data_IF_284695394023
#
_entry.id   IF_284695394023
#
_cell.length_a   1.000
_cell.length_b   1.000
_cell.length_c   1.000
_cell.angle_alpha   90.00
_cell.angle_beta   90.00
_cell.angle_gamma   90.00
#
_symmetry.space_group_name_H-M   'P 1'
#
loop_
_entity.id
_entity.type
_entity.pdbx_description
1 polymer ?
#
# COMPACT_ATOMS: atom_id res chain seq x y z
N UNK A 1 35.95 -46.67 -29.89
CA UNK A 1 35.11 -46.07 -29.40
C UNK A 1 35.35 -44.91 -28.01
N UNK A 2 36.11 -43.78 -28.47
CA UNK A 2 36.45 -43.11 -27.85
C UNK A 2 35.66 -41.70 -26.72
N UNK A 3 35.29 -41.84 -26.13
CA UNK A 3 34.50 -41.11 -25.05
C UNK A 3 35.20 -40.03 -24.24
N UNK A 4 34.71 -38.52 -25.41
CA UNK A 4 35.64 -37.72 -24.73
C UNK A 4 34.75 -36.97 -23.92
N UNK A 5 35.54 -36.68 -22.18
CA UNK A 5 34.84 -36.14 -21.28
C UNK A 5 35.19 -34.94 -21.23
N UNK A 6 34.19 -34.02 -21.42
CA UNK A 6 34.55 -32.44 -21.42
C UNK A 6 34.16 -31.95 -19.97
N UNK A 7 35.38 -31.19 -19.45
CA UNK A 7 35.97 -30.87 -18.43
C UNK A 7 35.28 -29.13 -18.02
N UNK A 8 34.58 -29.29 -17.34
CA UNK A 8 33.46 -27.73 -17.55
C UNK A 8 34.46 -27.20 -15.78
N UNK A 9 35.37 -25.98 -16.87
CA UNK A 9 35.89 -25.35 -15.33
C UNK A 9 34.95 -24.34 -14.92
N UNK A 10 34.87 -24.60 -13.84
CA UNK A 10 34.51 -23.02 -13.03
C UNK A 10 35.49 -22.34 -12.53
N UNK A 11 35.10 -21.09 -12.97
CA UNK A 11 36.19 -19.88 -12.84
C UNK A 11 35.46 -19.37 -11.36
N UNK A 12 35.82 -19.20 -10.47
CA UNK A 12 35.64 -18.62 -9.42
C UNK A 12 35.89 -17.04 -9.33
N UNK A 13 34.98 -15.90 -9.60
CA UNK A 13 35.59 -14.58 -9.36
C UNK A 13 34.97 -14.26 -8.07
N UNK A 14 36.43 -13.67 -7.50
CA UNK A 14 36.64 -12.93 -6.25
C UNK A 14 36.24 -11.66 -5.94
N UNK A 15 34.92 -11.18 -6.13
CA UNK A 15 34.47 -9.24 -6.22
C UNK A 15 34.60 -9.08 -4.77
N UNK A 16 35.87 -7.86 -4.26
CA UNK A 16 35.95 -7.47 -3.20
C UNK A 16 35.01 -6.41 -2.50
N UNK A 17 34.79 -6.69 -1.24
CA UNK A 17 34.25 -5.58 -0.47
C UNK A 17 34.46 -4.20 -0.60
N UNK A 18 34.10 -3.31 -1.20
CA UNK A 18 33.93 -1.73 -0.85
C UNK A 18 32.85 -1.28 0.07
N UNK A 19 33.02 -1.17 1.51
CA UNK A 19 32.63 -0.16 2.34
C UNK A 19 32.54 0.96 2.20
N UNK A 20 31.49 1.51 1.75
CA UNK A 20 30.95 3.36 1.57
C UNK A 20 30.26 3.39 2.61
N UNK A 21 30.77 4.23 3.30
CA UNK A 21 29.73 5.52 4.10
C UNK A 21 28.34 5.78 4.35
N UNK A 22 28.12 5.69 5.31
CA UNK A 22 26.87 5.94 5.67
C UNK A 22 26.96 7.51 5.97
N UNK A 23 26.06 8.77 6.07
CA UNK A 23 26.48 9.56 6.38
C UNK A 23 25.21 9.94 7.99
N UNK A 24 25.71 9.92 8.97
CA UNK A 24 25.07 10.31 10.27
C UNK A 24 23.70 11.56 9.91
N UNK A 25 22.89 11.48 10.07
CA UNK A 25 22.15 12.32 10.22
C UNK A 25 21.84 12.87 11.74
N UNK A 26 22.36 13.94 12.02
CA UNK A 26 22.55 14.45 13.54
C UNK A 26 21.35 15.22 13.48
N UNK A 27 20.36 15.26 13.99
CA UNK A 27 18.69 16.07 14.17
C UNK A 27 19.42 17.06 15.14
N UNK A 28 19.84 18.24 15.65
CA UNK A 28 19.72 18.78 16.73
C UNK A 28 18.27 19.55 16.86
N UNK A 29 17.85 19.14 18.17
CA UNK A 29 16.84 19.66 19.10
C UNK A 29 17.41 21.08 19.44
N UNK A 30 16.38 22.25 18.82
CA UNK A 30 16.62 23.73 19.37
C UNK A 30 15.50 23.58 20.21
N UNK A 31 15.15 23.85 21.53
CA UNK A 31 14.25 24.17 22.53
C UNK A 31 14.07 25.51 22.92
N UNK A 32 13.61 26.29 21.88
CA UNK A 32 12.88 27.88 22.41
C UNK A 32 11.91 27.96 23.31
N UNK A 33 12.02 28.37 24.82
CA UNK A 33 11.18 28.69 25.43
C UNK A 33 10.97 30.42 25.22
N UNK A 34 9.70 30.49 25.45
CA UNK A 34 9.43 32.14 25.42
C UNK A 34 9.13 32.74 27.21
N UNK A 35 9.90 33.89 27.38
CA UNK A 35 8.97 34.46 28.33
C UNK A 35 8.55 35.84 27.72
N UNK A 36 7.40 35.81 28.05
CA UNK A 36 6.66 37.38 28.73
C UNK A 36 5.51 37.61 29.17
N UNK A 37 5.58 37.74 30.81
CA UNK A 37 4.28 38.78 30.92
C UNK A 37 4.19 40.09 30.87
N UNK A 38 2.89 40.62 30.59
CA UNK A 38 2.19 41.74 30.72
C UNK A 38 1.14 42.27 31.90
N UNK A 39 0.66 42.27 32.65
CA UNK A 39 -0.19 42.54 33.38
C UNK A 39 -1.14 44.23 32.34
N UNK A 40 -2.16 43.81 32.48
CA UNK A 40 -2.72 45.66 32.66
C UNK A 40 -4.30 44.98 33.56
N UNK A 41 -4.32 45.79 34.74
CA UNK A 41 -5.79 45.36 35.23
C UNK A 41 -6.57 46.80 35.33
N UNK A 42 -7.74 47.16 35.53
CA UNK A 42 -8.80 46.71 35.24
C UNK A 42 -10.13 48.15 35.16
N UNK A 43 -11.31 47.76 34.51
CA UNK A 43 -11.92 48.64 34.22
C UNK A 43 -13.66 48.38 34.84
N UNK A 44 -13.93 48.11 35.70
CA UNK A 44 -15.74 48.64 36.31
C UNK A 44 -16.23 48.45 34.53
N UNK A 45 -17.36 47.36 35.03
CA UNK A 45 -19.18 47.56 34.70
C UNK A 45 -20.16 46.94 35.63
N UNK A 46 -20.42 47.92 36.65
CA UNK A 46 -21.97 48.03 36.36
C UNK A 46 -22.60 46.56 36.65
N UNK A 47 -23.06 45.97 37.99
CA UNK A 47 -24.25 45.14 38.19
C UNK A 47 -25.31 45.39 37.61
N UNK A 48 -25.45 44.10 36.74
CA UNK A 48 -26.95 44.24 36.34
C UNK A 48 -27.58 43.05 37.15
N UNK A 49 -28.74 43.18 38.17
CA UNK A 49 -29.75 42.89 38.70
C UNK A 49 -29.59 41.37 37.99
N UNK A 50 -29.88 40.10 38.80
CA UNK A 50 -30.34 38.69 38.30
C UNK A 50 -31.88 38.95 37.88
N UNK A 51 -32.27 38.49 36.67
CA UNK A 51 -33.90 37.80 36.57
C UNK A 51 -33.91 36.85 36.42
N UNK A 52 -34.85 36.13 37.98
CA UNK A 52 -35.47 35.12 38.16
C UNK A 52 -36.20 34.58 36.95
N UNK A 53 -35.14 33.53 35.97
CA UNK A 53 -36.42 32.97 35.09
C UNK A 53 -37.12 32.04 35.99
N UNK A 54 -38.15 31.77 35.94
CA UNK A 54 -39.01 31.21 36.58
C UNK A 54 -38.90 29.34 36.03
N UNK A 55 -38.16 28.37 36.71
CA UNK A 55 -37.97 27.19 36.28
C UNK A 55 -39.06 26.51 35.35
N UNK A 56 -38.16 26.34 34.20
CA UNK A 56 -38.98 25.65 33.29
C UNK A 56 -39.05 24.33 33.52
N UNK A 57 -40.32 23.23 33.15
CA UNK A 57 -40.78 22.37 33.24
C UNK A 57 -39.29 21.10 32.59
N UNK A 58 -39.25 20.33 33.47
CA UNK A 58 -38.27 18.78 33.19
C UNK A 58 -38.35 18.26 32.30
N UNK A 59 -37.77 18.79 31.02
CA UNK A 59 -38.22 18.08 29.17
C UNK A 59 -37.94 16.64 29.47
N UNK A 60 -38.78 16.20 28.64
CA UNK A 60 -39.17 14.18 28.66
C UNK A 60 -38.06 14.06 28.11
N UNK A 61 -36.74 13.19 28.50
CA UNK A 61 -35.75 12.92 27.83
C UNK A 61 -36.61 11.33 26.75
N UNK A 62 -36.52 11.99 25.67
CA UNK A 62 -36.93 10.86 24.38
C UNK A 62 -35.69 9.86 24.57
N UNK A 63 -35.76 8.78 25.19
CA UNK A 63 -35.17 7.55 25.14
C UNK A 63 -35.04 7.53 23.55
N UNK A 64 -34.22 8.13 22.93
CA UNK A 64 -34.28 7.21 21.58
C UNK A 64 -33.72 5.93 21.44
N UNK A 65 -34.84 4.96 20.98
CA UNK A 65 -34.11 3.64 20.92
C UNK A 65 -32.98 3.72 20.31
N UNK A 66 -32.04 2.52 20.45
CA UNK A 66 -30.80 2.56 20.09
C UNK A 66 -30.70 1.88 18.40
N UNK A 67 -30.72 2.49 17.74
CA UNK A 67 -30.78 2.36 16.09
C UNK A 67 -29.60 1.24 15.99
N UNK A 68 -30.50 0.17 14.91
CA UNK A 68 -28.97 -0.92 14.90
C UNK A 68 -27.70 -0.89 14.05
N UNK A 69 -26.86 -1.50 14.71
CA UNK A 69 -25.71 -1.07 13.96
C UNK A 69 -25.84 -0.73 12.67
N UNK A 70 -25.62 0.10 11.73
CA UNK A 70 -25.33 0.22 10.67
C UNK A 70 -24.87 -0.92 9.72
N UNK A 71 -25.18 -1.57 8.97
CA UNK A 71 -24.30 -2.37 8.12
C UNK A 71 -23.50 -1.75 7.69
N UNK A 72 -22.03 -2.07 8.37
CA UNK A 72 -20.82 -1.50 7.73
C UNK A 72 -20.69 -1.55 6.23
N UNK A 73 -21.28 -1.33 5.03
CA UNK A 73 -20.82 -1.85 3.93
C UNK A 73 -19.59 -1.60 3.38
N UNK A 74 -18.62 -2.21 3.78
CA UNK A 74 -17.11 -1.98 3.22
C UNK A 74 -16.82 -0.76 1.87
N UNK A 75 -16.71 0.00 2.37
CA UNK A 75 -16.38 0.88 1.16
C UNK A 75 -14.88 0.17 -0.08
N UNK A 76 -15.93 -0.14 -1.28
CA UNK A 76 -14.56 -0.55 -1.54
C UNK A 76 -13.99 0.32 -2.17
N UNK A 77 -12.34 0.58 -1.84
CA UNK A 77 -11.82 1.50 -2.15
C UNK A 77 -12.16 1.55 -3.75
N UNK A 78 -11.70 3.36 -4.05
CA UNK A 78 -11.97 3.80 -5.22
C UNK A 78 -11.21 2.55 -6.55
N UNK A 79 -11.38 2.18 -7.68
CA UNK A 79 -10.57 1.57 -8.41
C UNK A 79 -9.89 2.21 -9.11
N UNK A 80 -8.33 2.15 -9.28
CA UNK A 80 -7.70 3.30 -10.10
C UNK A 80 -7.96 2.48 -11.50
N UNK A 81 -8.21 3.20 -12.66
CA UNK A 81 -8.25 3.13 -14.13
C UNK A 81 -7.19 2.10 -14.43
N UNK A 82 -6.95 1.23 -14.78
CA UNK A 82 -6.28 0.29 -15.31
C UNK A 82 -5.70 0.34 -17.04
N UNK A 83 -4.94 0.80 -17.36
CA UNK A 83 -4.62 0.98 -18.99
C UNK A 83 -5.29 -0.19 -19.78
N UNK A 84 -5.64 -0.23 -20.72
CA UNK A 84 -5.84 -1.70 -21.65
C UNK A 84 -4.90 -2.32 -21.86
N UNK A 85 -5.09 -3.61 -21.76
CA UNK A 85 -4.75 -4.66 -22.49
C UNK A 85 -4.09 -4.53 -23.72
N UNK A 86 -2.85 -4.72 -24.16
CA UNK A 86 -2.37 -4.17 -25.22
C UNK A 86 -1.55 -2.43 -25.50
N UNK A 87 -1.96 -1.94 -24.71
CA UNK A 87 -1.50 -0.65 -24.51
C UNK A 87 0.47 -0.84 -24.29
N UNK A 88 1.35 0.29 -25.15
CA UNK A 88 2.47 0.22 -25.38
C UNK A 88 3.21 1.19 -24.58
N UNK A 89 4.16 1.23 -23.84
CA UNK A 89 4.80 1.98 -23.44
C UNK A 89 6.09 2.37 -23.75
N UNK A 90 6.42 3.13 -24.45
CA UNK A 90 8.49 3.34 -24.84
C UNK A 90 9.15 3.07 -23.70
N UNK A 91 8.73 3.63 -22.44
CA UNK A 91 9.88 3.92 -21.05
C UNK A 91 9.29 2.98 -20.55
N UNK A 92 10.96 2.11 -19.81
CA UNK A 92 10.35 0.87 -18.81
C UNK A 92 9.33 1.64 -17.22
N UNK A 93 7.94 0.92 -17.13
CA UNK A 93 7.20 1.50 -16.25
C UNK A 93 8.25 1.90 -14.60
N UNK A 94 8.15 2.98 -13.79
CA UNK A 94 8.37 3.07 -12.33
C UNK A 94 8.47 2.33 -11.64
N UNK A 95 9.19 1.94 -10.86
CA UNK A 95 9.41 0.83 -9.90
C UNK A 95 8.91 -0.23 -10.22
N UNK A 96 9.07 -0.60 -11.71
CA UNK A 96 8.69 -2.05 -11.82
C UNK A 96 9.69 -3.12 -11.48
N UNK A 97 9.08 -4.44 -11.01
CA UNK A 97 10.63 -5.24 -10.60
C UNK A 97 10.14 -6.41 -11.78
N UNK A 98 11.06 -7.37 -11.94
CA UNK A 98 11.07 -7.93 -13.03
C UNK A 98 10.53 -9.58 -12.42
N UNK A 99 10.15 -10.33 -13.08
CA UNK A 99 9.42 -11.43 -12.71
C UNK A 99 9.50 -12.24 -13.90
N UNK A 100 10.07 -13.66 -13.50
CA UNK A 100 10.39 -14.59 -14.42
C UNK A 100 8.68 -15.84 -13.91
N UNK A 101 8.61 -16.48 -15.34
CA UNK A 101 7.24 -17.25 -15.05
C UNK A 101 7.33 -17.82 -16.74
N UNK A 102 7.34 -19.37 -16.64
CA UNK A 102 7.46 -20.09 -17.50
C UNK A 102 8.37 -19.21 -18.74
N UNK A 103 9.58 -19.52 -18.07
CA UNK A 103 10.97 -19.44 -18.62
C UNK A 103 11.23 -17.47 -19.32
N UNK A 104 9.84 -16.91 -19.35
CA UNK A 104 9.44 -15.44 -19.57
C UNK A 104 9.65 -14.36 -18.70
N UNK A 105 10.16 -13.36 -19.16
CA UNK A 105 10.48 -12.23 -18.30
C UNK A 105 9.16 -11.48 -18.22
N UNK A 106 8.55 -11.06 -17.18
CA UNK A 106 7.33 -9.92 -16.90
C UNK A 106 8.23 -8.89 -16.11
N UNK A 107 7.11 -7.96 -16.36
CA UNK A 107 7.04 -6.78 -15.42
C UNK A 107 6.08 -6.12 -14.59
N UNK A 108 6.56 -5.66 -13.50
CA UNK A 108 4.68 -5.74 -12.71
C UNK A 108 5.58 -4.19 -11.82
N UNK A 109 4.21 -3.14 -12.48
CA UNK A 109 4.32 -2.37 -11.49
C UNK A 109 2.97 -1.89 -10.85
N UNK A 110 2.69 -1.40 -10.09
CA UNK A 110 1.52 -1.17 -9.72
C UNK A 110 -0.12 -1.91 -10.00
N UNK A 111 0.80 -2.80 -9.49
CA UNK A 111 -1.09 -4.22 -10.10
C UNK A 111 -1.09 -4.41 -11.50
N UNK A 112 -0.08 -3.33 -12.70
CA UNK A 112 0.07 -4.24 -13.48
C UNK A 112 1.21 -5.28 -13.95
N UNK A 113 0.87 -5.56 -15.14
CA UNK A 113 1.47 -6.62 -15.52
C UNK A 113 2.05 -6.15 -17.13
N UNK A 114 3.37 -6.17 -17.13
CA UNK A 114 4.03 -5.69 -18.92
C UNK A 114 4.69 -6.76 -19.48
N UNK A 115 4.87 -6.63 -20.61
CA UNK A 115 6.30 -7.61 -21.29
C UNK A 115 6.84 -6.96 -22.49
N UNK A 116 8.18 -6.80 -22.51
CA UNK A 116 9.18 -6.22 -23.34
C UNK A 116 9.11 -7.23 -24.68
N UNK A 117 8.28 -6.28 -25.75
CA UNK A 117 8.39 -6.98 -27.40
C UNK A 117 8.27 -5.23 -28.04
N UNK A 118 9.05 -5.66 -29.08
CA UNK A 118 8.73 -4.82 -30.06
C UNK A 118 9.17 -3.26 -29.42
N UNK A 119 10.63 -3.18 -28.90
CA UNK A 119 11.30 -1.88 -28.20
C UNK A 119 9.84 -1.43 -27.53
N UNK A 120 9.16 -1.93 -26.74
CA UNK A 120 8.14 -1.30 -25.97
C UNK A 120 7.76 -2.56 -24.97
N UNK A 121 7.21 -1.61 -24.16
CA UNK A 121 6.73 -2.46 -22.46
C UNK A 121 5.03 -2.77 -22.97
N UNK A 122 4.65 -3.65 -23.15
CA UNK A 122 3.03 -4.48 -23.41
C UNK A 122 2.59 -4.21 -22.02
N UNK A 123 0.95 -3.72 -22.17
CA UNK A 123 0.20 -4.07 -20.77
C UNK A 123 -0.38 -5.72 -21.38
N UNK A 124 0.12 -6.14 -20.38
CA UNK A 124 -0.54 -7.85 -20.37
C UNK A 124 -1.41 -8.13 -19.68
N UNK A 125 -2.03 -9.45 -19.59
CA UNK A 125 -3.01 -10.44 -18.73
C UNK A 125 -2.24 -10.90 -17.68
N UNK A 126 -2.21 -11.09 -16.41
CA UNK A 126 -1.43 -12.17 -16.14
C UNK A 126 -1.73 -13.61 -16.02
N UNK A 127 -1.19 -14.47 -15.70
CA UNK A 127 -1.14 -15.78 -15.71
C UNK A 127 -1.35 -16.29 -14.65
N UNK A 128 -2.23 -17.26 -14.38
CA UNK A 128 -2.48 -17.90 -12.90
C UNK A 128 -1.42 -18.73 -12.71
N UNK A 129 -0.39 -18.33 -11.41
CA UNK A 129 0.41 -19.20 -10.99
C UNK A 129 1.66 -18.31 -10.61
N UNK A 130 1.40 -17.24 -11.58
CA UNK A 130 2.46 -16.01 -10.94
C UNK A 130 2.69 -15.64 -9.58
N UNK A 131 3.69 -15.14 -9.14
CA UNK A 131 3.94 -14.58 -8.19
C UNK A 131 4.63 -13.32 -7.75
N UNK A 132 3.73 -12.40 -7.37
CA UNK A 132 4.49 -11.19 -6.85
C UNK A 132 5.18 -11.18 -5.02
N UNK A 133 6.29 -10.17 -5.25
CA UNK A 133 6.56 -10.52 -3.93
C UNK A 133 5.64 -8.95 -3.02
N UNK A 134 5.16 -8.06 -3.79
CA UNK A 134 4.19 -7.16 -2.69
C UNK A 134 3.22 -7.16 -4.04
N UNK A 135 2.06 -6.42 -3.47
CA UNK A 135 1.22 -5.79 -4.33
C UNK A 135 1.05 -4.17 -3.62
N UNK A 136 0.75 -3.33 -4.68
CA UNK A 136 0.34 -1.79 -4.31
C UNK A 136 -0.11 -1.64 -2.72
N UNK A 137 0.00 -0.43 -2.59
CA UNK A 137 -0.16 -0.12 -1.49
C UNK A 137 -1.78 0.83 -1.27
N UNK A 138 -2.60 0.88 -2.39
CA UNK A 138 -3.37 1.12 -2.72
C UNK A 138 -4.37 0.64 -3.82
N UNK A 139 -5.83 0.58 -3.96
CA UNK A 139 -6.15 0.08 -4.84
C UNK A 139 -6.69 -1.66 -4.95
N UNK A 140 -5.89 -1.89 -3.84
CA UNK A 140 -5.68 -3.65 -3.15
C UNK A 140 -7.35 -3.44 -1.98
N UNK A 141 -8.13 -4.50 -2.07
CA UNK A 141 -8.79 -5.27 -1.10
C UNK A 141 -9.48 -6.39 -1.14
N UNK A 142 -9.57 -6.97 0.16
CA UNK A 142 -10.13 -8.54 0.62
C UNK A 142 -10.88 -8.57 0.51
N UNK A 143 -11.36 -10.07 -0.01
CA UNK A 143 -12.73 -10.80 -0.29
C UNK A 143 -12.39 -12.22 0.66
N UNK A 144 -13.46 -12.73 0.99
CA UNK A 144 -13.66 -14.17 1.46
C UNK A 144 -13.86 -14.63 0.71
N UNK A 145 -13.47 -15.91 -0.38
CA UNK A 145 -14.15 -17.22 -1.42
C UNK A 145 -13.53 -18.08 -0.81
N UNK A 146 -14.94 -19.18 -0.30
CA UNK A 146 -14.37 -20.47 0.03
C UNK A 146 -13.72 -20.76 1.21
N UNK A 147 -14.21 -19.50 1.98
CA UNK A 147 -13.29 -19.53 3.80
C UNK A 147 -11.98 -19.55 3.74
N UNK A 148 -11.55 -18.64 2.11
CA UNK A 148 -10.13 -18.35 2.43
C UNK A 148 -9.64 -16.76 2.10
N UNK A 149 -8.98 -15.83 2.60
CA UNK A 149 -9.00 -14.76 2.17
C UNK A 149 -7.83 -14.60 1.21
N UNK A 150 -8.39 -13.73 0.52
CA UNK A 150 -7.81 -13.13 -1.17
C UNK A 150 -7.58 -12.31 -1.48
N UNK A 151 -6.73 -11.46 -2.27
CA UNK A 151 -6.61 -9.92 -2.34
C UNK A 151 -7.11 -9.68 -3.78
N UNK A 152 -7.41 -8.48 -4.10
CA UNK A 152 -7.97 -7.95 -5.09
C UNK A 152 -7.22 -6.92 -5.70
N UNK A 153 -6.21 -6.78 -7.01
CA UNK A 153 -5.87 -5.57 -7.44
C UNK A 153 -6.42 -6.17 -9.11
N UNK A 154 -7.02 -4.86 -9.43
CA UNK A 154 -7.21 -4.86 -11.06
C UNK A 154 -8.50 -6.59 -11.30
N UNK A 155 -9.10 -6.38 -10.59
CA UNK A 155 -9.89 -7.57 -11.11
C UNK A 155 -8.79 -8.81 -10.66
N UNK A 156 -7.54 -8.83 -10.53
CA UNK A 156 -7.11 -10.12 -10.13
C UNK A 156 -7.11 -10.29 -8.86
N UNK A 157 -7.13 -11.75 -8.61
CA UNK A 157 -7.14 -12.64 -7.41
C UNK A 157 -5.93 -13.20 -6.78
N UNK A 158 -5.49 -12.63 -5.56
CA UNK A 158 -4.25 -13.05 -5.04
C UNK A 158 -4.42 -13.44 -3.69
N UNK A 159 -3.47 -15.05 -3.64
CA UNK A 159 -3.26 -15.85 -2.34
C UNK A 159 -2.21 -15.26 -2.00
N UNK A 160 -2.59 -14.79 -0.58
CA UNK A 160 -0.76 -14.72 0.38
C UNK A 160 -0.03 -15.89 0.49
N UNK A 161 0.86 -15.79 0.77
CA UNK A 161 1.39 -17.00 1.62
C UNK A 161 3.20 -16.74 1.91
N UNK A 162 4.05 -17.52 2.89
CA UNK A 162 4.87 -17.04 3.23
C UNK A 162 6.24 -18.16 2.99
N UNK A 163 6.73 -17.50 2.38
CA UNK A 163 8.39 -18.42 1.27
C UNK A 163 9.64 -17.92 2.16
N UNK A 164 10.36 -18.16 2.44
CA UNK A 164 11.58 -17.61 3.16
C UNK A 164 11.31 -16.38 3.98
N UNK A 165 10.60 -16.80 4.80
CA UNK A 165 9.96 -15.60 6.11
C UNK A 165 9.16 -14.27 5.37
N UNK A 166 9.01 -13.94 4.12
CA UNK A 166 9.14 -12.87 3.59
C UNK A 166 7.06 -13.19 2.97
N UNK A 167 6.55 -12.58 2.91
CA UNK A 167 5.03 -12.44 2.28
C UNK A 167 5.19 -12.19 1.07
N UNK A 168 4.32 -13.32 0.10
CA UNK A 168 4.20 -13.43 -1.55
C UNK A 168 3.18 -13.44 -1.62
N UNK A 169 2.48 -13.20 -3.18
CA UNK A 169 1.08 -13.49 -3.50
C UNK A 169 1.00 -13.88 -4.80
N UNK A 170 0.55 -15.01 -4.93
CA UNK A 170 0.03 -16.12 -5.97
C UNK A 170 -0.97 -15.54 -6.83
N UNK A 171 -1.02 -15.52 -8.07
CA UNK A 171 -2.27 -15.14 -8.91
C UNK A 171 -2.83 -16.38 -8.74
N UNK A 172 -4.66 -16.92 -8.35
CA UNK A 172 -5.09 -17.76 -8.24
C UNK A 172 -6.32 -17.74 -9.33
N UNK A 173 -6.86 -16.47 -9.67
CA UNK A 173 -7.91 -16.38 -10.82
C UNK A 173 -7.78 -14.73 -11.03
N UNK A 174 -9.23 -15.02 -11.21
CA UNK A 174 -9.56 -13.60 -11.93
C UNK A 174 -11.36 -12.95 -11.35
N UNK A 175 -11.83 -11.70 -11.00
CA UNK A 175 -13.30 -11.89 -10.62
C UNK A 175 -13.90 -11.54 -11.64
#
# INVERSE_FOLDING_TARGET
MTIMKKSTTILLLAAALSFGYLPTCTMSVEASNPTAVTDKDPKDHKTKKPHHKKPEPPHKIHHRKPEPPHKVHGHRPPRRPMPPVGTHYRERPQHCISISFNHAPYFFAEGIFYRYANASYVVVRPEIGMIVPLLPETGVYRIKKKGETLYVCHDVLYRPFKSGGNLHFKIVGFL
#
